data_IF_693393003865
#
_entry.id   IF_693393003865
#
_cell.length_a   1.000
_cell.length_b   1.000
_cell.length_c   1.000
_cell.angle_alpha   90.00
_cell.angle_beta   90.00
_cell.angle_gamma   90.00
#
_symmetry.space_group_name_H-M   'P 1'
#
loop_
_entity.id
_entity.type
_entity.pdbx_description
1 polymer ?
#
# COMPACT_ATOMS: atom_id res chain seq x y z
N UNK A 1 -16.11 -29.00 -26.00
CA UNK A 1 -14.95 -28.45 -25.22
C UNK A 1 -15.36 -27.42 -24.00
N UNK A 2 -16.14 -28.00 -22.93
CA UNK A 2 -16.39 -27.38 -21.89
C UNK A 2 -15.72 -26.07 -21.39
N UNK A 3 -16.13 -24.86 -21.61
CA UNK A 3 -15.32 -23.74 -20.88
C UNK A 3 -16.36 -23.80 -19.58
N UNK A 4 -14.75 -24.21 -18.43
CA UNK A 4 -15.49 -24.28 -17.22
C UNK A 4 -15.57 -23.07 -16.43
N UNK A 5 -16.81 -22.21 -16.99
CA UNK A 5 -16.99 -20.97 -16.05
C UNK A 5 -16.59 -21.32 -14.32
N UNK A 6 -15.25 -20.57 -14.63
CA UNK A 6 -14.89 -20.46 -12.84
C UNK A 6 -15.85 -20.09 -11.99
N UNK A 7 -16.61 -20.39 -11.19
CA UNK A 7 -17.84 -19.70 -10.25
C UNK A 7 -16.95 -18.54 -9.47
N UNK A 8 -16.79 -17.33 -9.38
CA UNK A 8 -16.38 -16.38 -9.12
C UNK A 8 -17.19 -16.37 -7.32
N UNK A 9 -16.27 -16.05 -6.34
CA UNK A 9 -16.58 -16.72 -5.19
C UNK A 9 -17.31 -15.56 -4.41
N UNK A 10 -18.43 -15.75 -3.95
CA UNK A 10 -19.31 -14.33 -2.85
C UNK A 10 -18.84 -13.06 -2.43
N UNK A 11 -19.21 -11.93 -3.06
CA UNK A 11 -18.59 -10.87 -2.12
C UNK A 11 -18.79 -10.96 -0.85
N UNK A 12 -17.88 -10.20 0.00
CA UNK A 12 -17.51 -9.89 1.10
C UNK A 12 -18.69 -9.34 1.69
N UNK A 13 -19.25 -9.14 3.17
CA UNK A 13 -19.93 -8.14 3.73
C UNK A 13 -19.51 -6.37 3.43
N UNK A 14 -17.60 -6.47 3.17
CA UNK A 14 -17.55 -5.24 3.37
C UNK A 14 -17.62 -4.59 1.70
N UNK A 15 -17.72 -5.32 0.64
CA UNK A 15 -18.16 -5.16 -0.61
C UNK A 15 -19.46 -5.28 -0.98
N UNK A 16 -20.55 -5.57 -0.17
CA UNK A 16 -21.80 -5.77 -0.14
C UNK A 16 -22.04 -4.33 0.52
N UNK A 17 -21.69 -3.61 1.53
CA UNK A 17 -21.86 -2.14 2.04
C UNK A 17 -21.34 -1.51 1.69
N UNK A 18 -20.09 -1.62 0.65
CA UNK A 18 -20.11 -0.26 -0.41
C UNK A 18 -20.95 -0.38 -1.37
N UNK A 19 -21.12 -1.71 -2.16
CA UNK A 19 -22.13 -1.85 -2.86
C UNK A 19 -23.48 -0.81 -2.54
N UNK A 20 -23.57 -0.90 -1.62
CA UNK A 20 -24.92 -0.30 -0.42
C UNK A 20 -24.77 1.04 -0.07
N UNK A 21 -23.53 1.52 -0.18
CA UNK A 21 -23.26 3.10 -0.42
C UNK A 21 -23.32 3.68 -1.77
N UNK A 22 -22.80 3.20 -2.74
CA UNK A 22 -22.86 3.46 -4.07
C UNK A 22 -24.43 3.64 -4.11
N UNK A 23 -25.09 3.10 -4.02
CA UNK A 23 -26.59 3.19 -4.29
C UNK A 23 -27.65 3.90 -3.80
N UNK A 24 -27.25 4.71 -2.77
CA UNK A 24 -27.51 6.21 -2.13
C UNK A 24 -27.60 7.31 -2.76
N UNK A 25 -28.52 7.80 -3.10
CA UNK A 25 -28.62 9.14 -3.29
C UNK A 25 -27.90 10.07 -3.05
N UNK A 26 -27.00 10.78 -3.61
CA UNK A 26 -25.79 11.62 -3.60
C UNK A 26 -24.60 10.98 -4.18
N UNK A 27 -23.21 11.57 -4.01
CA UNK A 27 -21.68 11.76 -3.74
C UNK A 27 -21.72 10.85 -2.80
N UNK A 28 -21.20 9.36 -2.96
CA UNK A 28 -20.66 8.05 -2.44
C UNK A 28 -19.69 8.20 -0.74
N UNK A 29 -18.83 9.34 -1.99
CA UNK A 29 -17.62 9.61 -0.69
C UNK A 29 -18.36 10.70 0.49
N UNK A 30 -19.60 11.28 0.16
CA UNK A 30 -19.94 12.21 1.30
C UNK A 30 -20.30 10.91 2.38
N UNK A 31 -20.59 9.57 2.41
CA UNK A 31 -20.76 8.70 3.06
C UNK A 31 -20.09 8.30 4.59
N UNK A 32 -19.15 8.20 4.10
CA UNK A 32 -17.95 8.55 4.56
C UNK A 32 -17.63 9.55 6.39
N UNK A 33 -17.44 10.64 5.93
CA UNK A 33 -17.29 11.88 6.41
C UNK A 33 -18.81 12.08 7.23
N UNK A 34 -19.86 12.10 6.54
CA UNK A 34 -20.81 12.22 7.55
C UNK A 34 -20.63 10.58 8.70
N UNK A 35 -20.88 9.83 8.53
CA UNK A 35 -20.77 8.33 9.06
C UNK A 35 -19.80 8.85 10.43
N UNK A 36 -18.77 9.06 10.19
CA UNK A 36 -17.59 9.76 11.39
C UNK A 36 -17.39 10.81 12.09
N UNK A 37 -18.39 11.45 11.21
CA UNK A 37 -19.19 12.83 12.15
C UNK A 37 -20.39 12.41 12.94
N UNK A 38 -20.95 11.27 12.96
CA UNK A 38 -22.51 11.22 13.07
C UNK A 38 -22.10 10.05 14.77
N UNK A 39 -20.78 9.17 14.34
CA UNK A 39 -20.19 8.36 15.33
C UNK A 39 -19.28 8.92 15.91
N UNK A 40 -19.04 10.20 16.30
CA UNK A 40 -17.76 11.53 16.54
C UNK A 40 -19.14 11.75 18.02
N UNK A 41 -20.33 12.43 17.17
CA UNK A 41 -21.48 13.15 17.86
C UNK A 41 -21.99 12.38 18.86
N UNK A 42 -22.08 10.93 18.78
CA UNK A 42 -22.86 10.24 19.74
C UNK A 42 -22.39 10.11 20.83
N UNK A 43 -21.09 9.91 20.81
CA UNK A 43 -20.31 9.37 22.46
C UNK A 43 -20.09 10.75 23.20
N UNK A 44 -19.35 11.92 22.09
CA UNK A 44 -19.75 13.45 22.56
C UNK A 44 -20.83 13.89 23.68
N UNK A 45 -21.98 13.66 22.65
CA UNK A 45 -22.98 13.83 22.89
C UNK A 45 -23.59 13.14 24.67
N UNK A 46 -23.21 11.86 24.39
CA UNK A 46 -22.88 10.86 25.99
C UNK A 46 -22.13 11.49 27.06
N UNK A 47 -21.18 12.16 26.55
CA UNK A 47 -20.15 12.44 27.88
C UNK A 47 -20.24 14.03 28.42
N UNK A 48 -21.18 14.85 27.37
CA UNK A 48 -21.91 15.61 27.56
C UNK A 48 -23.32 15.77 29.00
N UNK A 49 -23.83 14.44 28.74
CA UNK A 49 -25.49 14.10 29.11
C UNK A 49 -24.50 13.89 30.55
N UNK A 50 -23.53 12.71 30.63
CA UNK A 50 -23.20 11.96 32.05
C UNK A 50 -22.35 13.28 32.72
N UNK A 51 -22.16 14.27 32.02
CA UNK A 51 -21.20 15.43 32.99
C UNK A 51 -19.53 15.33 33.10
N UNK A 52 -19.45 13.64 31.93
CA UNK A 52 -17.79 13.52 32.06
C UNK A 52 -16.94 14.61 31.71
N UNK A 53 -18.18 15.51 30.55
CA UNK A 53 -17.49 16.86 29.86
C UNK A 53 -18.17 17.86 29.94
N UNK A 54 -17.63 18.98 30.38
CA UNK A 54 -18.32 20.24 30.03
C UNK A 54 -18.72 20.25 28.11
N UNK A 55 -20.55 20.68 28.20
CA UNK A 55 -20.84 21.18 27.17
C UNK A 55 -20.59 21.66 26.70
N UNK A 56 -20.27 21.66 24.85
CA UNK A 56 -19.04 22.25 24.04
C UNK A 56 -17.77 22.32 23.82
N UNK A 57 -17.36 21.14 24.62
CA UNK A 57 -15.98 20.74 24.62
C UNK A 57 -15.82 19.44 23.64
N UNK A 58 -15.02 19.21 23.12
CA UNK A 58 -14.74 18.19 22.43
C UNK A 58 -13.18 17.30 22.82
N UNK A 59 -13.04 16.33 22.63
CA UNK A 59 -11.69 15.47 23.32
C UNK A 59 -11.19 15.11 21.82
N UNK A 60 -10.17 15.25 20.61
CA UNK A 60 -9.61 15.13 19.90
C UNK A 60 -9.31 13.89 19.68
N UNK A 61 -8.81 13.05 20.38
CA UNK A 61 -8.71 10.95 20.56
C UNK A 61 -10.07 10.59 20.48
N UNK A 62 -11.13 11.16 21.02
CA UNK A 62 -12.07 10.41 21.00
C UNK A 62 -13.03 10.26 19.55
N UNK A 63 -12.75 11.72 19.32
CA UNK A 63 -13.08 11.78 18.10
C UNK A 63 -12.34 10.94 16.56
N UNK A 64 -11.25 10.69 17.25
CA UNK A 64 -10.26 9.87 16.24
C UNK A 64 -10.59 8.64 16.36
N UNK A 65 -10.84 8.25 17.64
CA UNK A 65 -11.67 6.87 17.98
C UNK A 65 -12.84 6.45 17.33
N UNK A 66 -13.58 7.24 17.13
CA UNK A 66 -15.05 6.91 16.24
C UNK A 66 -14.82 7.15 15.07
N UNK A 67 -13.83 7.76 14.66
CA UNK A 67 -13.48 8.44 12.69
C UNK A 67 -12.77 7.25 12.38
N UNK A 68 -12.04 6.31 12.97
CA UNK A 68 -10.67 5.10 12.25
C UNK A 68 -11.71 4.25 11.88
N UNK A 69 -12.89 3.62 11.84
CA UNK A 69 -13.61 2.87 11.67
C UNK A 69 -14.68 3.47 10.30
N UNK A 70 -14.79 4.22 10.24
CA UNK A 70 -15.48 5.44 9.00
C UNK A 70 -14.38 5.16 7.82
N UNK A 71 -13.04 5.89 7.97
CA UNK A 71 -11.83 6.02 7.37
C UNK A 71 -11.18 4.58 6.93
N UNK A 72 -11.01 3.65 7.64
CA UNK A 72 -10.88 1.84 6.99
C UNK A 72 -11.89 1.80 5.72
N UNK A 73 -13.19 2.05 6.49
CA UNK A 73 -13.91 1.70 5.14
C UNK A 73 -13.75 2.41 3.81
N UNK A 74 -13.58 3.61 4.17
CA UNK A 74 -13.26 4.69 2.87
C UNK A 74 -12.09 4.62 2.42
N UNK A 75 -11.12 4.24 3.00
CA UNK A 75 -9.68 3.70 2.34
C UNK A 75 -9.68 2.34 2.11
N UNK A 76 -10.60 1.35 2.11
CA UNK A 76 -10.70 0.11 0.96
C UNK A 76 -11.11 0.23 0.01
N UNK A 77 -12.40 1.09 0.15
CA UNK A 77 -12.64 1.29 -1.21
C UNK A 77 -12.42 2.29 -2.31
N UNK A 78 -11.30 3.45 -1.62
CA UNK A 78 -10.37 3.78 -2.33
C UNK A 78 -9.49 3.17 -3.11
N UNK A 79 -8.96 2.50 -2.36
CA UNK A 79 -7.74 1.52 -2.60
C UNK A 79 -8.44 0.04 -3.67
N UNK A 80 -10.00 -0.03 -3.68
CA UNK A 80 -10.22 -1.16 -4.54
C UNK A 80 -10.17 0.29 -6.11
N UNK A 81 -10.68 1.24 -6.11
CA UNK A 81 -10.71 1.99 -7.14
C UNK A 81 -9.56 2.31 -7.88
N UNK A 82 -8.48 2.12 -7.00
CA UNK A 82 -6.78 2.83 -7.14
C UNK A 82 -6.36 1.22 -7.70
N UNK A 83 -6.53 -0.32 -7.26
CA UNK A 83 -6.30 -1.33 -8.28
C UNK A 83 -7.03 -1.44 -9.42
N UNK A 84 -8.19 -0.98 -9.42
CA UNK A 84 -8.81 -1.21 -11.06
C UNK A 84 -8.14 -0.56 -11.90
N UNK A 85 -8.35 0.61 -11.28
CA UNK A 85 -7.12 1.55 -12.41
C UNK A 85 -5.64 1.26 -12.42
N UNK A 86 -4.81 0.04 -11.60
CA UNK A 86 -3.55 0.27 -11.55
C UNK A 86 -3.84 -1.19 -12.88
N UNK A 87 -4.71 -2.06 -12.63
CA UNK A 87 -4.62 -2.76 -13.74
C UNK A 87 -5.13 -2.33 -14.71
N UNK A 88 -6.00 -1.92 -15.03
CA UNK A 88 -5.71 -1.03 -16.25
C UNK A 88 -4.79 -0.45 -17.00
N UNK A 89 -3.88 0.01 -16.38
CA UNK A 89 -3.08 0.76 -16.74
C UNK A 89 -1.62 -0.44 -17.03
N UNK A 90 -2.06 -1.31 -16.15
CA UNK A 90 -0.86 -2.50 -16.47
C UNK A 90 -1.00 -3.31 -17.81
N UNK A 91 -2.50 -3.24 -18.08
CA UNK A 91 -3.01 -4.23 -19.31
C UNK A 91 -2.01 -4.10 -20.09
N UNK A 92 -1.02 -3.53 -20.91
CA UNK A 92 -0.73 -3.48 -22.05
C UNK A 92 0.53 -4.37 -22.30
N UNK A 93 0.92 -4.48 -20.70
CA UNK A 93 2.20 -5.60 -19.95
C UNK A 93 1.68 -7.13 -18.80
N UNK A 94 0.46 -7.08 -19.63
CA UNK A 94 -0.47 -8.01 -19.10
C UNK A 94 -0.62 -9.46 -20.09
N UNK A 95 -0.13 -10.76 -20.05
CA UNK A 95 -0.37 -11.70 -20.62
C UNK A 95 -1.93 -12.52 -20.30
N UNK A 96 -2.68 -12.34 -20.57
CA UNK A 96 -4.11 -12.97 -20.28
C UNK A 96 -4.87 -12.71 -21.48
N UNK A 97 -6.09 -13.42 -21.55
CA UNK A 97 -7.23 -13.72 -22.19
C UNK A 97 -8.19 -12.46 -22.07
N UNK A 98 -9.34 -12.03 -22.31
CA UNK A 98 -10.31 -11.10 -21.60
C UNK A 98 -10.95 -11.84 -20.32
N UNK A 99 -11.13 -13.01 -20.87
CA UNK A 99 -11.63 -13.79 -20.09
C UNK A 99 -10.60 -13.66 -18.13
N UNK A 100 -10.09 -14.45 -18.57
CA UNK A 100 -8.91 -14.14 -17.05
C UNK A 100 -8.35 -12.91 -16.70
N UNK A 101 -8.54 -11.33 -17.37
CA UNK A 101 -8.58 -10.31 -17.15
C UNK A 101 -9.79 -9.79 -16.46
N UNK A 102 -10.74 -10.06 -16.85
CA UNK A 102 -12.06 -9.78 -16.03
C UNK A 102 -12.27 -10.56 -14.74
N UNK A 103 -11.41 -11.90 -14.50
CA UNK A 103 -11.83 -12.60 -13.26
C UNK A 103 -10.52 -12.17 -12.25
N UNK A 104 -9.05 -11.43 -12.45
CA UNK A 104 -7.98 -10.79 -12.47
C UNK A 104 -8.53 -9.37 -11.40
N UNK A 105 -9.58 -8.67 -12.38
CA UNK A 105 -10.09 -7.52 -11.84
C UNK A 105 -11.20 -7.25 -10.91
N UNK A 106 -11.90 -8.72 -10.86
CA UNK A 106 -12.74 -8.94 -10.11
C UNK A 106 -11.87 -9.38 -8.94
N UNK A 107 -10.78 -10.26 -8.41
CA UNK A 107 -10.20 -10.83 -7.39
C UNK A 107 -9.85 -9.67 -6.70
N UNK A 108 -9.33 -8.66 -7.94
CA UNK A 108 -8.20 -7.77 -7.26
C UNK A 108 -8.97 -6.80 -5.94
N UNK A 109 -10.71 -6.29 -6.79
CA UNK A 109 -11.50 -5.51 -5.67
C UNK A 109 -12.03 -6.20 -4.91
N UNK A 110 -12.21 -7.31 -5.50
CA UNK A 110 -13.78 -8.31 -4.10
C UNK A 110 -12.81 -8.91 -3.33
N UNK A 111 -13.15 -8.84 -2.02
CA UNK A 111 -12.44 -9.79 -1.24
C UNK A 111 -13.50 -11.08 -1.14
N UNK A 112 -13.16 -11.94 -0.33
CA UNK A 112 -13.98 -13.62 -0.56
C UNK A 112 -14.48 -13.13 1.02
N UNK A 113 -16.12 -13.35 0.96
CA UNK A 113 -17.12 -13.24 1.65
C UNK A 113 -16.75 -14.39 3.27
N UNK A 114 -16.40 -15.38 3.83
CA UNK A 114 -15.73 -16.57 4.58
C UNK A 114 -14.17 -15.89 5.35
N UNK A 115 -13.37 -15.72 4.35
CA UNK A 115 -11.97 -15.18 5.11
C UNK A 115 -12.24 -13.70 6.11
N UNK A 116 -12.98 -12.67 5.01
CA UNK A 116 -13.38 -11.51 5.26
C UNK A 116 -14.15 -11.36 6.81
N UNK A 117 -15.09 -12.38 6.76
CA UNK A 117 -16.00 -12.22 8.11
C UNK A 117 -14.82 -12.78 9.67
N UNK A 118 -14.58 -13.87 8.70
CA UNK A 118 -13.43 -14.22 10.42
C UNK A 118 -12.35 -13.95 10.44
N UNK A 119 -12.19 -12.81 9.74
CA UNK A 119 -10.80 -11.57 10.50
C UNK A 119 -11.53 -10.85 11.01
N UNK A 120 -13.02 -10.59 10.64
CA UNK A 120 -13.74 -9.22 11.60
C UNK A 120 -14.03 -10.05 12.62
N UNK A 121 -14.16 -10.79 13.16
CA UNK A 121 -14.48 -11.99 14.34
C UNK A 121 -13.07 -12.26 14.79
N UNK A 122 -11.78 -12.51 14.56
CA UNK A 122 -10.77 -12.23 14.78
C UNK A 122 -10.22 -10.84 15.76
N UNK A 123 -10.68 -9.87 14.99
CA UNK A 123 -10.49 -8.35 15.26
C UNK A 123 -11.19 -8.12 16.69
N UNK A 124 -12.60 -8.55 16.59
CA UNK A 124 -13.59 -8.63 17.79
C UNK A 124 -12.90 -9.54 19.11
N UNK A 125 -12.00 -10.64 18.58
CA UNK A 125 -11.81 -11.34 19.76
C UNK A 125 -10.52 -10.51 19.93
N UNK A 126 -9.90 -10.16 19.47
CA UNK A 126 -8.59 -9.04 20.02
C UNK A 126 -8.77 -8.27 20.74
N UNK A 127 -10.01 -7.51 20.53
CA UNK A 127 -10.97 -6.29 21.44
C UNK A 127 -10.77 -6.69 23.07
N UNK A 128 -11.57 -7.94 22.69
CA UNK A 128 -11.88 -8.70 23.98
C UNK A 128 -10.55 -9.19 24.77
N UNK A 129 -9.69 -9.67 24.14
CA UNK A 129 -8.68 -9.62 25.40
C UNK A 129 -7.42 -8.52 25.28
N UNK A 130 -7.56 -7.34 24.37
CA UNK A 130 -6.69 -6.52 24.40
C UNK A 130 -7.52 -5.59 25.87
N UNK A 131 -8.35 -5.01 25.48
CA UNK A 131 -8.84 -4.46 26.13
C UNK A 131 -8.59 -4.55 27.83
N UNK A 132 -8.48 -5.67 28.24
CA UNK A 132 -8.31 -6.01 30.46
C UNK A 132 -7.17 -5.70 29.83
N UNK A 133 -5.92 -6.16 29.10
CA UNK A 133 -4.26 -6.03 29.14
C UNK A 133 -4.16 -4.73 29.31
N UNK A 134 -4.74 -3.59 29.14
CA UNK A 134 -3.95 -2.02 29.21
C UNK A 134 -5.14 -1.47 29.89
N UNK A 135 -4.52 -1.64 31.14
CA UNK A 135 -5.39 -0.45 32.40
C UNK A 135 -5.65 0.99 31.66
N UNK A 136 -4.07 1.62 31.05
CA UNK A 136 -3.99 3.05 30.68
C UNK A 136 -5.28 3.01 29.38
N UNK A 137 -6.08 2.36 28.65
CA UNK A 137 -7.20 2.45 28.05
C UNK A 137 -8.33 3.16 28.32
N UNK A 138 -8.61 2.48 29.75
CA UNK A 138 -9.50 2.95 30.69
C UNK A 138 -9.54 4.24 30.69
N UNK A 139 -8.27 4.63 30.78
CA UNK A 139 -8.57 6.50 31.36
C UNK A 139 -8.24 7.24 30.23
N UNK A 140 -7.38 6.70 28.82
CA UNK A 140 -7.91 7.80 27.73
C UNK A 140 -9.00 7.87 27.18
N UNK A 141 -9.24 6.30 27.07
CA UNK A 141 -10.83 5.56 25.90
C UNK A 141 -11.88 6.62 27.66
N UNK A 142 -11.52 6.93 28.38
CA UNK A 142 -12.45 7.74 29.14
C UNK A 142 -14.05 6.91 29.53
N UNK A 143 -13.35 5.35 30.25
CA UNK A 143 -14.08 4.45 30.69
C UNK A 143 -14.88 4.88 32.24
N UNK A 144 -15.82 5.98 32.20
CA UNK A 144 -16.63 6.16 33.32
C UNK A 144 -17.71 4.35 33.31
N UNK A 145 -18.72 4.50 34.66
CA UNK A 145 -19.69 3.27 34.67
C UNK A 145 -20.82 3.46 34.04
N UNK A 146 -20.65 4.87 33.22
CA UNK A 146 -22.15 5.59 32.77
C UNK A 146 -22.16 5.06 31.15
N UNK A 147 -22.97 5.54 30.71
CA UNK A 147 -23.64 4.70 28.97
C UNK A 147 -22.90 5.23 28.52
N UNK A 148 -21.72 6.19 28.35
CA UNK A 148 -20.59 6.85 26.83
C UNK A 148 -19.56 5.78 27.23
N UNK A 149 -19.50 5.07 28.25
CA UNK A 149 -18.58 4.07 28.09
C UNK A 149 -19.34 2.50 27.27
N UNK A 150 -20.11 2.42 26.86
CA UNK A 150 -20.74 1.42 26.47
C UNK A 150 -20.52 1.67 25.27
N UNK A 151 -20.91 2.57 24.47
CA UNK A 151 -20.83 3.50 23.61
C UNK A 151 -19.17 3.21 22.88
N UNK A 152 -18.35 3.81 23.97
CA UNK A 152 -16.56 3.49 23.72
C UNK A 152 -16.37 2.20 23.38
N UNK A 153 -16.74 1.58 24.17
CA UNK A 153 -16.49 0.10 23.74
C UNK A 153 -17.36 -0.46 22.97
N UNK A 154 -17.94 -0.30 22.59
CA UNK A 154 -19.05 -0.41 21.14
C UNK A 154 -18.15 -0.01 19.88
N UNK A 155 -17.78 1.14 19.85
CA UNK A 155 -16.62 1.73 18.90
C UNK A 155 -15.38 0.87 18.37
N UNK A 156 -15.02 0.85 19.83
CA UNK A 156 -13.97 0.20 19.73
C UNK A 156 -13.44 -1.15 19.34
N UNK A 157 -14.82 -2.30 19.59
CA UNK A 157 -14.81 -3.47 18.93
C UNK A 157 -15.59 -3.43 17.62
N UNK A 158 -16.35 -2.64 17.17
CA UNK A 158 -16.98 -1.86 15.90
C UNK A 158 -15.47 -1.19 14.69
N UNK A 159 -14.41 -0.32 15.26
CA UNK A 159 -12.81 -0.63 15.00
C UNK A 159 -12.61 -1.95 14.60
N UNK A 160 -12.18 -2.44 15.67
CA UNK A 160 -11.12 -3.66 15.57
C UNK A 160 -11.45 -4.39 14.72
N UNK A 161 -13.00 -5.15 14.74
CA UNK A 161 -14.28 -5.75 13.89
C UNK A 161 -13.55 -5.29 12.02
N UNK A 162 -14.07 -4.05 12.14
CA UNK A 162 -13.19 -3.70 10.80
C UNK A 162 -12.22 -3.38 10.17
N UNK A 163 -10.98 -3.35 11.33
CA UNK A 163 -9.79 -3.47 11.40
C UNK A 163 -9.28 -4.94 10.53
N UNK A 164 -9.95 -5.47 11.37
CA UNK A 164 -9.57 -7.35 11.03
C UNK A 164 -10.00 -7.84 9.34
N UNK A 165 -10.42 -6.77 8.89
CA UNK A 165 -10.94 -7.04 7.60
C UNK A 165 -10.34 -6.28 6.90
N UNK A 166 -10.18 -5.40 7.45
CA UNK A 166 -8.68 -4.34 6.66
C UNK A 166 -7.34 -4.96 6.67
N UNK A 167 -7.17 -5.29 7.20
CA UNK A 167 -6.03 -5.95 7.37
C UNK A 167 -5.79 -7.85 6.50
N UNK A 168 -7.31 -8.34 6.53
CA UNK A 168 -7.19 -9.25 5.38
C UNK A 168 -7.18 -8.88 4.05
N UNK A 169 -7.96 -7.83 3.94
CA UNK A 169 -8.04 -7.13 2.62
C UNK A 169 -6.75 -6.84 1.60
N UNK A 170 -5.91 -5.80 2.89
CA UNK A 170 -4.43 -5.39 2.59
C UNK A 170 -3.30 -6.56 2.31
N UNK A 171 -3.87 -8.04 2.88
CA UNK A 171 -2.71 -8.91 2.43
C UNK A 171 -3.19 -9.72 1.64
N UNK A 172 -4.21 -9.92 1.30
CA UNK A 172 -4.82 -10.56 0.13
C UNK A 172 -4.78 -9.49 -0.96
N UNK A 173 -5.24 -8.31 -1.28
CA UNK A 173 -5.07 -7.63 -2.36
C UNK A 173 -3.73 -7.55 -3.03
N UNK A 174 -2.58 -7.25 -1.72
CA UNK A 174 -1.45 -7.15 -2.03
C UNK A 174 -0.22 -8.68 -2.11
N UNK A 175 -1.03 -9.10 -1.92
CA UNK A 175 -0.65 -11.09 -2.71
C UNK A 175 -1.33 -11.37 -3.89
N UNK A 176 -2.19 -10.70 -4.51
CA UNK A 176 -2.46 -10.84 -5.84
C UNK A 176 -1.84 -9.81 -6.81
N UNK A 177 -1.15 -8.74 -5.94
CA UNK A 177 -0.47 -8.20 -6.99
C UNK A 177 1.09 -8.65 -7.26
N UNK A 178 1.46 -8.74 -5.70
CA UNK A 178 2.59 -9.87 -6.21
C UNK A 178 2.77 -10.96 -6.99
N UNK A 179 1.46 -11.53 -6.89
CA UNK A 179 1.47 -12.66 -7.66
C UNK A 179 1.40 -12.65 -9.47
N UNK A 180 0.17 -11.52 -9.57
CA UNK A 180 0.00 -10.80 -11.24
C UNK A 180 1.41 -10.32 -11.64
N UNK A 181 2.58 -9.55 -10.95
CA UNK A 181 3.43 -9.55 -11.50
C UNK A 181 4.58 -10.77 -12.04
N UNK A 182 4.42 -11.74 -10.75
CA UNK A 182 5.54 -12.72 -10.73
C UNK A 182 5.43 -13.99 -11.70
N UNK A 183 3.81 -13.84 -12.79
CA UNK A 183 3.34 -14.85 -12.99
C UNK A 183 2.74 -14.54 -14.44
N UNK A 184 2.44 -13.34 -14.65
CA UNK A 184 1.14 -12.70 -15.74
C UNK A 184 2.12 -11.62 -16.51
N UNK A 185 3.05 -11.06 -15.81
CA UNK A 185 4.02 -10.09 -16.38
C UNK A 185 4.93 -9.76 -17.74
N UNK A 186 4.20 -9.21 -18.92
CA UNK A 186 5.37 -9.32 -19.97
C UNK A 186 6.49 -8.18 -19.69
N UNK A 187 7.79 -8.71 -19.93
CA UNK A 187 8.72 -7.78 -19.25
C UNK A 187 9.27 -7.52 -20.59
N UNK A 188 9.33 -6.09 -20.65
CA UNK A 188 10.08 -5.49 -21.15
C UNK A 188 10.95 -4.32 -20.95
N UNK A 189 12.23 -4.17 -20.92
CA UNK A 189 13.17 -3.28 -20.54
C UNK A 189 13.00 -1.99 -20.96
N UNK A 190 12.59 -1.62 -21.98
CA UNK A 190 12.39 -0.43 -22.44
C UNK A 190 11.04 0.20 -22.46
N UNK A 191 10.31 -0.40 -21.67
CA UNK A 191 9.02 0.72 -21.78
C UNK A 191 8.64 -0.07 -19.85
N UNK A 192 8.87 1.15 -19.01
CA UNK A 192 8.71 0.02 -17.93
C UNK A 192 7.45 1.18 -17.40
N UNK A 193 6.64 1.74 -18.08
CA UNK A 193 5.40 2.84 -17.91
C UNK A 193 4.32 1.97 -17.28
N UNK A 194 3.87 0.46 -17.84
CA UNK A 194 2.99 -0.52 -17.48
C UNK A 194 3.91 -0.98 -16.10
N UNK A 195 4.65 -1.14 -15.98
CA UNK A 195 5.75 -2.17 -15.33
C UNK A 195 5.44 -1.45 -13.68
N UNK A 196 5.10 -0.03 -13.46
CA UNK A 196 5.09 0.73 -12.63
C UNK A 196 3.58 1.02 -11.83
N UNK A 197 2.53 0.48 -12.89
CA UNK A 197 0.99 0.69 -12.32
C UNK A 197 0.95 0.24 -10.76
N UNK A 198 0.92 -0.62 -10.44
CA UNK A 198 0.70 -0.79 -9.11
C UNK A 198 1.51 0.00 -7.95
N UNK A 199 2.46 0.43 -8.15
CA UNK A 199 3.71 1.11 -7.21
C UNK A 199 2.65 2.61 -6.56
N UNK A 200 1.84 2.82 -7.74
CA UNK A 200 1.00 3.72 -6.94
C UNK A 200 -0.17 3.35 -6.11
N UNK A 201 -0.52 2.08 -5.75
CA UNK A 201 -1.55 1.18 -5.37
C UNK A 201 -0.88 1.22 -3.78
N UNK A 202 0.44 0.06 -4.21
CA UNK A 202 1.01 0.12 -2.96
C UNK A 202 1.81 1.29 -1.65
N UNK A 203 1.91 2.28 -2.77
CA UNK A 203 2.16 3.80 -1.88
C UNK A 203 1.20 3.94 -0.75
N UNK A 204 -0.05 4.35 -1.88
CA UNK A 204 -1.72 4.64 -1.21
C UNK A 204 -1.85 3.65 0.08
N UNK A 205 -1.45 2.47 -0.34
CA UNK A 205 -2.33 1.46 1.16
C UNK A 205 -1.09 2.07 2.16
N UNK A 206 0.10 1.98 2.06
CA UNK A 206 1.38 2.49 3.02
C UNK A 206 0.77 3.98 3.10
N UNK A 207 0.62 5.21 2.76
CA UNK A 207 0.25 6.04 3.19
C UNK A 207 -1.19 6.20 3.96
N UNK A 208 -1.90 5.13 3.71
CA UNK A 208 -3.18 5.16 4.79
C UNK A 208 -2.78 5.13 6.17
N UNK A 209 -2.05 3.65 6.09
CA UNK A 209 -1.51 3.07 7.36
C UNK A 209 -0.81 4.21 8.06
N UNK A 210 0.19 5.27 7.43
CA UNK A 210 1.08 6.19 7.89
C UNK A 210 0.24 7.31 8.82
N UNK A 211 -0.84 7.83 7.91
CA UNK A 211 -1.97 9.00 8.28
C UNK A 211 -2.69 8.11 9.69
N UNK A 212 -3.21 6.97 9.31
CA UNK A 212 -3.69 6.38 10.60
C UNK A 212 -2.89 6.44 12.07
N UNK A 213 -1.08 6.02 11.82
CA UNK A 213 -0.65 6.14 12.76
C UNK A 213 -0.45 7.56 13.50
N UNK A 214 -0.32 7.86 12.51
CA UNK A 214 0.33 9.61 13.15
C UNK A 214 -0.79 9.68 13.17
N UNK A 215 -2.42 10.26 12.83
CA UNK A 215 -3.27 10.53 14.16
C UNK A 215 -3.95 10.27 14.93
N UNK A 216 -3.00 8.76 15.72
CA UNK A 216 -3.10 7.96 16.83
C UNK A 216 -2.46 8.95 17.75
N UNK A 217 -0.84 8.87 17.87
CA UNK A 217 -0.41 9.68 18.54
C UNK A 217 -0.36 11.62 18.32
N UNK A 218 -0.92 11.59 16.99
CA UNK A 218 -1.00 13.52 17.16
C UNK A 218 -2.65 13.37 18.12
N UNK A 219 -3.33 13.17 18.37
CA UNK A 219 -4.62 12.80 19.09
C UNK A 219 -4.32 12.39 20.72
N UNK A 220 -3.47 11.45 21.01
CA UNK A 220 -2.82 11.52 22.03
C UNK A 220 -1.12 11.11 22.36
N UNK A 221 -1.21 12.40 22.38
CA UNK A 221 0.79 12.80 22.94
C UNK A 221 1.45 12.16 23.81
N UNK A 222 0.24 11.78 24.72
CA UNK A 222 0.99 10.91 26.13
C UNK A 222 1.52 9.72 25.88
N UNK A 223 0.79 9.16 25.06
CA UNK A 223 1.37 7.55 24.29
C UNK A 223 2.73 7.26 24.14
N UNK A 224 3.54 8.79 23.42
CA UNK A 224 4.94 8.69 23.40
C UNK A 224 5.74 8.41 24.48
N UNK A 225 4.91 8.62 25.91
CA UNK A 225 6.00 8.27 26.96
C UNK A 225 5.88 6.87 27.30
N UNK A 226 5.34 5.94 26.50
CA UNK A 226 4.94 4.55 26.95
C UNK A 226 5.66 3.62 26.20
N UNK A 227 6.22 2.55 26.53
CA UNK A 227 7.18 1.74 25.63
C UNK A 227 6.65 1.02 24.82
N UNK A 228 5.27 0.52 25.44
CA UNK A 228 4.66 -0.31 24.62
C UNK A 228 4.10 0.23 23.64
N UNK A 229 3.59 1.40 23.41
CA UNK A 229 2.86 2.50 22.23
C UNK A 229 3.55 2.70 21.20
N UNK A 230 5.00 3.19 21.85
CA UNK A 230 5.92 3.57 20.46
C UNK A 230 6.15 2.44 20.49
N UNK A 231 6.39 0.86 20.68
CA UNK A 231 6.48 -0.24 20.07
C UNK A 231 5.01 -0.26 18.88
N UNK A 232 4.21 -0.43 19.08
CA UNK A 232 2.76 -0.14 18.40
C UNK A 232 3.12 1.04 17.17
N UNK A 233 3.92 1.97 17.55
CA UNK A 233 4.05 2.92 16.18
C UNK A 233 5.39 2.36 15.57
N UNK A 234 6.14 1.56 15.83
CA UNK A 234 7.02 1.44 15.11
C UNK A 234 6.36 0.08 14.18
N UNK A 235 5.44 -0.73 15.13
CA UNK A 235 5.20 -1.94 14.35
C UNK A 235 4.37 -1.32 13.08
N UNK A 236 3.92 -0.31 13.00
CA UNK A 236 2.71 0.03 12.21
C UNK A 236 3.62 0.50 11.00
N UNK A 237 4.99 1.65 11.60
CA UNK A 237 5.38 2.09 10.45
C UNK A 237 6.37 1.33 9.86
N UNK A 238 6.83 -0.37 10.48
CA UNK A 238 7.17 -1.25 9.77
C UNK A 238 6.67 -1.85 9.21
N UNK A 239 5.00 -2.35 9.33
CA UNK A 239 4.35 -2.35 8.64
C UNK A 239 3.84 -2.17 7.20
N UNK A 240 3.68 -0.53 7.35
CA UNK A 240 4.06 0.71 5.93
C UNK A 240 4.59 0.28 5.02
N UNK A 241 5.92 0.30 5.93
CA UNK A 241 7.52 -0.07 4.68
C UNK A 241 7.32 -1.32 4.04
N UNK A 242 6.80 -2.59 4.68
CA UNK A 242 5.95 -3.80 3.70
C UNK A 242 5.45 -3.86 2.62
N UNK A 243 4.03 -2.85 3.38
CA UNK A 243 3.09 -3.22 2.24
C UNK A 243 3.46 -2.48 1.17
N UNK A 244 4.22 -1.03 1.11
CA UNK A 244 4.87 -0.88 0.11
C UNK A 244 5.79 -1.75 -0.89
N UNK A 245 6.98 -2.24 -0.39
CA UNK A 245 8.21 -3.22 -0.96
C UNK A 245 7.71 -4.38 -1.30
N UNK A 246 6.94 -5.41 -0.24
CA UNK A 246 6.93 -6.89 -0.54
C UNK A 246 6.25 -7.21 -1.90
N UNK A 247 4.79 -6.26 -2.37
CA UNK A 247 4.20 -6.69 -3.18
C UNK A 247 4.74 -6.82 -4.61
N UNK A 248 5.84 -6.05 -4.64
CA UNK A 248 6.41 -5.22 -5.90
C UNK A 248 8.17 -6.29 -5.70
N UNK A 249 8.28 -7.14 -4.89
CA UNK A 249 9.45 -7.73 -4.83
C UNK A 249 9.19 -9.06 -6.31
N UNK A 250 8.00 -9.69 -6.12
CA UNK A 250 7.86 -9.82 -7.52
C UNK A 250 8.03 -9.75 -9.14
N UNK A 251 7.97 -8.81 -9.46
CA UNK A 251 8.27 -7.68 -10.90
C UNK A 251 9.76 -7.63 -10.48
N UNK A 252 10.15 -7.23 -9.12
CA UNK A 252 11.87 -6.84 -9.17
C UNK A 252 12.25 -7.77 -9.59
N UNK A 253 12.61 -8.67 -9.03
CA UNK A 253 12.78 -10.11 -9.47
C UNK A 253 13.32 -10.48 -11.05
N UNK A 254 12.03 -10.52 -11.55
CA UNK A 254 11.61 -10.62 -12.89
C UNK A 254 12.13 -9.75 -13.76
N UNK A 255 12.47 -8.19 -13.21
CA UNK A 255 12.94 -7.14 -14.10
C UNK A 255 14.76 -7.25 -13.77
N UNK A 256 15.21 -7.62 -12.92
CA UNK A 256 16.79 -8.02 -11.97
C UNK A 256 17.00 -8.93 -13.49
N UNK A 257 16.45 -9.83 -13.41
CA UNK A 257 16.93 -11.07 -14.10
C UNK A 257 16.94 -11.06 -15.85
N UNK A 258 15.90 -10.29 -16.16
CA UNK A 258 15.76 -9.98 -18.15
C UNK A 258 17.10 -8.89 -17.93
N UNK A 259 17.25 -8.14 -17.28
CA UNK A 259 18.55 -6.93 -17.21
C UNK A 259 19.86 -8.04 -17.71
N UNK A 260 19.94 -8.77 -16.58
CA UNK A 260 20.85 -9.87 -16.15
C UNK A 260 21.31 -10.69 -17.75
N UNK A 261 20.04 -11.11 -18.14
CA UNK A 261 19.60 -12.12 -19.30
C UNK A 261 20.70 -11.04 -20.63
N UNK A 262 19.78 -9.56 -20.40
CA UNK A 262 20.34 -8.97 -22.04
C UNK A 262 21.70 -8.38 -21.73
N UNK A 263 22.30 -7.87 -20.06
CA UNK A 263 23.49 -8.14 -20.01
C UNK A 263 24.60 -9.07 -20.87
N UNK A 264 24.23 -10.11 -20.41
CA UNK A 264 25.22 -11.38 -20.86
C UNK A 264 24.91 -11.37 -22.00
N UNK A 265 23.71 -11.50 -22.74
CA UNK A 265 23.80 -11.39 -24.56
C UNK A 265 24.67 -10.13 -25.03
N UNK A 266 24.52 -8.90 -24.07
CA UNK A 266 25.09 -8.18 -24.96
C UNK A 266 26.98 -8.07 -25.14
N UNK A 267 27.28 -9.03 -24.08
CA UNK A 267 28.50 -9.32 -23.25
C UNK A 267 29.05 -10.27 -24.78
N UNK A 268 28.23 -11.21 -24.45
CA UNK A 268 28.55 -12.22 -25.97
C UNK A 268 28.76 -11.78 -27.26
N UNK A 269 28.13 -10.85 -27.62
CA UNK A 269 27.80 -10.15 -28.98
C UNK A 269 29.44 -9.55 -28.67
N UNK A 270 29.35 -8.30 -27.81
CA UNK A 270 30.93 -8.32 -27.69
C UNK A 270 32.09 -8.26 -27.50
N UNK A 271 32.46 -9.54 -27.09
CA UNK A 271 33.19 -10.80 -26.84
C UNK A 271 33.46 -11.50 -28.30
N UNK A 272 32.29 -11.50 -29.31
CA UNK A 272 32.60 -12.25 -30.70
C UNK A 272 32.89 -11.02 -31.64
N UNK A 273 32.67 -10.01 -31.42
CA UNK A 273 32.68 -8.61 -32.66
C UNK A 273 34.50 -8.47 -31.98
N UNK A 274 35.10 -8.10 -30.65
CA UNK A 274 36.80 -7.97 -30.63
C UNK A 274 37.25 -9.07 -30.62
N UNK A 275 36.44 -10.43 -30.80
CA UNK A 275 37.40 -11.72 -31.53
C UNK A 275 37.59 -11.45 -33.04
N UNK A 276 36.72 -11.37 -33.42
CA UNK A 276 35.96 -11.02 -35.04
C UNK A 276 37.24 -9.74 -35.79
N UNK A 277 37.09 -8.62 -35.03
CA UNK A 277 38.21 -7.24 -34.86
C UNK A 277 39.48 -8.15 -34.91
N UNK A 278 40.20 -8.53 -34.13
CA UNK A 278 41.38 -8.78 -33.77
C UNK A 278 41.88 -10.12 -34.95
N UNK A 279 41.39 -10.89 -35.35
CA UNK A 279 41.18 -12.05 -36.39
C UNK A 279 41.70 -11.26 -37.69
N UNK A 280 40.49 -10.25 -38.26
CA UNK A 280 40.91 -9.01 -39.32
C UNK A 280 42.31 -8.78 -38.96
N UNK A 281 42.51 -7.85 -37.68
CA UNK A 281 43.83 -7.52 -37.88
C UNK A 281 45.01 -8.21 -37.95
N UNK A 282 45.10 -9.32 -37.63
CA UNK A 282 45.90 -10.21 -37.33
C UNK A 282 46.43 -10.63 -38.31
N UNK A 283 44.95 -11.05 -39.71
CA UNK A 283 45.09 -11.88 -40.99
C UNK A 283 45.72 -10.89 -41.87
N UNK A 284 46.59 -9.95 -41.70
CA UNK A 284 47.35 -8.91 -42.28
C UNK A 284 46.79 -8.62 -43.88
N UNK A 285 45.49 -8.76 -44.16
CA UNK A 285 44.86 -8.55 -45.70
C UNK A 285 44.63 -7.28 -45.84
N UNK A 286 44.81 -6.36 -46.90
CA UNK A 286 44.64 -5.74 -46.88
C UNK A 286 42.77 -4.73 -46.89
N UNK A 287 42.83 -4.59 -45.81
CA UNK A 287 40.93 -4.16 -45.32
C UNK A 287 40.73 -2.92 -45.66
N UNK A 288 39.77 -2.55 -46.68
CA UNK A 288 39.12 -1.36 -46.44
C UNK A 288 39.01 -0.77 -45.41
N UNK A 289 39.60 0.62 -45.03
CA UNK A 289 39.24 1.71 -44.26
C UNK A 289 37.61 1.25 -43.81
N UNK A 290 36.76 1.16 -44.43
CA UNK A 290 35.20 1.01 -44.40
C UNK A 290 34.75 -0.13 -43.69
N UNK A 291 35.79 -1.47 -43.48
CA UNK A 291 35.30 -2.72 -43.28
C UNK A 291 36.18 -2.52 -41.66
N UNK A 292 36.89 -1.66 -41.09
CA UNK A 292 37.17 -1.51 -39.64
C UNK A 292 36.32 -0.50 -39.26
N UNK A 293 35.84 0.31 -40.13
CA UNK A 293 34.96 1.70 -39.61
C UNK A 293 34.07 0.32 -38.88
N UNK A 294 33.28 0.42 -39.66
CA UNK A 294 31.79 -0.30 -39.80
C UNK A 294 31.91 -1.98 -38.33
N UNK A 295 33.03 -2.48 -37.75
CA UNK A 295 33.67 -3.03 -36.88
C UNK A 295 33.35 -2.13 -35.62
N UNK A 296 34.44 -1.12 -35.51
CA UNK A 296 34.52 -0.09 -34.57
C UNK A 296 33.35 0.50 -34.36
N UNK A 297 32.06 0.71 -35.14
CA UNK A 297 31.04 1.52 -34.68
C UNK A 297 30.22 0.46 -34.41
N UNK A 298 29.94 -1.02 -34.67
CA UNK A 298 29.56 -1.95 -33.85
C UNK A 298 29.91 -2.21 -32.81
N UNK A 299 31.13 -1.54 -32.32
CA UNK A 299 31.36 -2.04 -31.03
C UNK A 299 30.69 -0.85 -29.86
N UNK A 300 31.08 0.58 -30.73
CA UNK A 300 30.48 1.43 -30.01
C UNK A 300 28.97 1.47 -29.48
N UNK A 301 27.94 0.54 -30.81
CA UNK A 301 26.57 0.46 -30.48
C UNK A 301 26.63 -0.59 -29.36
N UNK A 302 27.47 -1.31 -29.40
CA UNK A 302 27.20 -3.05 -28.16
C UNK A 302 27.46 -2.10 -26.87
N UNK A 303 28.79 -0.76 -26.73
CA UNK A 303 28.89 -0.30 -25.92
C UNK A 303 27.92 0.65 -25.38
N UNK A 304 27.47 1.44 -25.96
CA UNK A 304 26.05 2.09 -26.05
C UNK A 304 24.62 1.52 -25.32
N UNK A 305 24.22 0.40 -25.80
CA UNK A 305 23.42 -0.84 -24.91
C UNK A 305 23.15 -1.19 -24.13
N UNK A 306 24.94 -1.79 -23.36
CA UNK A 306 24.99 -2.45 -21.99
C UNK A 306 25.10 -0.73 -21.10
N UNK A 307 25.53 -0.01 -21.74
CA UNK A 307 25.48 1.15 -20.67
C UNK A 307 23.34 1.82 -20.73
N UNK A 308 23.00 1.89 -21.40
CA UNK A 308 21.58 1.99 -21.45
C UNK A 308 20.97 1.02 -20.48
N UNK A 309 21.35 -0.54 -20.31
CA UNK A 309 20.74 -1.48 -19.63
C UNK A 309 21.17 -1.08 -18.62
N UNK A 310 22.53 -1.29 -18.39
CA UNK A 310 23.05 -0.66 -17.26
C UNK A 310 22.35 0.27 -16.32
N UNK A 311 21.79 1.25 -16.87
CA UNK A 311 20.92 2.40 -16.53
C UNK A 311 19.54 2.05 -15.85
N UNK A 312 19.01 0.95 -16.77
CA UNK A 312 17.52 0.92 -15.98
C UNK A 312 17.55 0.38 -14.45
N UNK A 313 16.76 0.85 -14.01
CA UNK A 313 16.10 0.67 -13.10
C UNK A 313 15.47 -1.04 -12.55
N UNK A 314 15.75 -1.42 -11.62
CA UNK A 314 14.98 -2.61 -11.73
C UNK A 314 14.01 -2.74 -10.59
N UNK A 315 13.21 -1.74 -9.78
CA UNK A 315 12.84 -1.24 -8.95
C UNK A 315 11.42 -0.86 -9.52
N UNK A 316 9.99 -1.43 -9.52
CA UNK A 316 8.88 -0.81 -10.43
C UNK A 316 8.50 -0.12 -10.01
N UNK A 317 8.70 1.20 -9.07
CA UNK A 317 8.34 2.49 -8.86
C UNK A 317 8.73 3.65 -9.88
N UNK A 318 8.22 5.12 -9.75
CA UNK A 318 8.79 6.40 -10.03
C UNK A 318 9.27 6.75 -9.04
N UNK A 319 10.22 7.80 -9.12
CA UNK A 319 10.82 8.41 -8.42
C UNK A 319 10.01 9.20 -7.49
N UNK A 320 8.80 9.44 -7.95
CA UNK A 320 7.85 10.83 -7.11
C UNK A 320 6.87 9.91 -6.47
N UNK A 321 6.47 8.26 -6.97
CA UNK A 321 6.30 7.41 -5.73
C UNK A 321 6.96 7.43 -4.37
N UNK A 322 7.94 6.91 -4.64
CA UNK A 322 9.29 6.51 -3.78
C UNK A 322 9.39 8.12 -2.85
N UNK A 323 9.05 8.96 -3.57
CA UNK A 323 9.37 10.70 -2.72
C UNK A 323 8.08 11.02 -1.67
N UNK A 324 7.00 10.35 -2.69
CA UNK A 324 5.99 10.46 -1.91
C UNK A 324 5.73 9.48 -0.55
N UNK A 325 6.26 8.75 -1.21
CA UNK A 325 5.92 7.31 0.33
C UNK A 325 7.45 8.03 1.60
N UNK A 326 8.22 8.20 1.33
CA UNK A 326 9.38 8.79 2.05
C UNK A 326 8.86 9.51 3.01
N UNK A 327 8.15 10.73 2.26
CA UNK A 327 8.02 12.34 2.52
C UNK A 327 7.01 11.55 3.55
N UNK A 328 5.57 10.94 3.40
CA UNK A 328 4.81 10.72 4.49
C UNK A 328 5.46 9.91 5.34
N UNK A 329 6.03 9.11 5.66
CA UNK A 329 7.02 8.29 6.44
C UNK A 329 7.39 9.77 7.51
N UNK A 330 8.43 10.40 6.77
CA UNK A 330 9.87 11.26 7.79
C UNK A 330 8.79 12.24 8.25
N UNK A 331 7.90 13.26 7.19
CA UNK A 331 7.42 14.18 7.37
C UNK A 331 6.89 14.14 9.37
N UNK A 332 6.12 12.98 9.50
CA UNK A 332 5.30 12.97 10.56
C UNK A 332 6.73 13.02 12.17
N UNK A 333 7.86 12.45 11.53
CA UNK A 333 8.56 12.13 12.80
C UNK A 333 9.32 13.37 13.09
N UNK A 334 9.66 14.69 11.51
CA UNK A 334 10.36 15.67 11.20
C UNK A 334 9.41 16.34 12.58
N UNK A 335 8.03 16.90 12.00
CA UNK A 335 7.33 17.36 13.05
C UNK A 335 7.58 17.63 14.45
N UNK A 336 7.74 15.92 14.74
CA UNK A 336 7.44 15.28 15.84
C UNK A 336 8.77 16.21 16.72
N UNK A 337 9.64 16.06 15.76
CA UNK A 337 11.03 16.48 16.77
C UNK A 337 11.58 18.45 16.38
N UNK A 338 10.48 18.60 15.66
CA UNK A 338 10.61 20.11 15.75
C UNK A 338 9.80 20.38 17.07
N UNK A 339 8.44 19.80 17.12
CA UNK A 339 7.52 20.20 18.22
C UNK A 339 8.36 20.17 19.87
N UNK A 340 9.27 18.81 19.27
CA UNK A 340 10.01 18.20 20.51
C UNK A 340 11.14 19.82 21.22
N UNK A 341 11.61 20.01 19.91
CA UNK A 341 12.78 21.11 20.32
C UNK A 341 12.40 22.19 20.49
N UNK A 342 10.77 23.14 19.85
CA UNK A 342 9.88 24.10 20.21
C UNK A 342 9.76 24.04 21.91
N UNK A 343 8.89 22.98 22.08
CA UNK A 343 8.81 22.79 23.96
C UNK A 343 10.00 23.24 24.64
N UNK A 344 11.12 22.37 24.06
CA UNK A 344 11.99 22.50 25.01
C UNK A 344 13.00 23.77 25.19
N UNK A 345 13.08 24.72 23.83
CA UNK A 345 13.08 26.27 23.88
C UNK A 345 12.45 27.30 24.64
N UNK A 346 10.74 26.87 24.40
CA UNK A 346 9.85 27.74 24.63
C UNK A 346 9.35 27.71 25.71
N UNK A 347 9.00 26.54 26.63
CA UNK A 347 8.58 26.59 27.74
C UNK A 347 9.25 26.43 28.96
N UNK A 348 10.38 27.67 28.55
CA UNK A 348 11.10 28.68 30.10
C UNK A 348 9.81 29.16 30.30
#
# INVERSE_FOLDING_TARGET
METTAHSLYPPSWLDRFTEWVERLPGRSWLFYPTLGLVLALVPTVAHWADGSYPIGTFNAFHIWLAVQAPFFLALIRYLDVAAEAALRDFRPALEVSEEEYIELRYRLTTASARPALLSSLAGVAVAFLLIPLFPMMYTLVGWSTGPASVIAVGLTFLLLGVGGTVVYHTIYQLRLVNQIYATKAIVNLFDLSPLYAFSGLTSQTAVGLIIYNTMWFATAPQLLSQPVSIGFGVFWAVLSIVTFIWPLLGIHGRLAQEKQRLLRESSQRLEATIAELHGRVDSGKSHTLDELHVTRATLEILEIERSMLTGIPTWPWRPETLRGFVSALLLPLALFVIQFVLQRFFAQ
#
